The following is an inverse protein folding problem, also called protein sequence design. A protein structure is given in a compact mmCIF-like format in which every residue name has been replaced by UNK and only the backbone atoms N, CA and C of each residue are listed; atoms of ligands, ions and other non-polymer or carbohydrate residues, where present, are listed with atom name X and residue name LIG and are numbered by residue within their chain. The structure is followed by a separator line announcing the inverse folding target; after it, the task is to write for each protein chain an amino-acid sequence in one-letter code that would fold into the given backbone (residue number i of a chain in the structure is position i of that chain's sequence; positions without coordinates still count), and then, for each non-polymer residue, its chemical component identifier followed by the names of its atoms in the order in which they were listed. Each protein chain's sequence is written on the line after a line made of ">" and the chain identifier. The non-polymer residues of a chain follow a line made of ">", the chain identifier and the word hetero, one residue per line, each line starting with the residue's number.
data_IF_721085634876
#
_entry.id   IF_721085634876
#
_cell.length_a   1.000
_cell.length_b   1.000
_cell.length_c   1.000
_cell.angle_alpha   90.00
_cell.angle_beta   90.00
_cell.angle_gamma   90.00
#
_symmetry.space_group_name_H-M   'P 1'
#
loop_
_entity.id
_entity.type
_entity.pdbx_description
1 polymer ?
#
# COMPACT_ATOMS: atom_id res chain seq x y z
N UNK A 1 -64.57 8.21 -57.80
CA UNK A 1 -64.65 8.00 -55.92
C UNK A 1 -63.41 6.36 -56.56
N UNK A 2 -62.58 6.72 -56.06
CA UNK A 2 -61.63 6.00 -55.86
C UNK A 2 -60.99 5.77 -54.28
N UNK A 3 -61.41 4.54 -54.27
CA UNK A 3 -60.75 3.71 -52.90
C UNK A 3 -59.31 3.80 -52.54
N UNK A 4 -58.61 4.51 -51.66
CA UNK A 4 -57.16 3.45 -51.10
C UNK A 4 -57.17 2.89 -50.63
N UNK A 5 -56.31 1.64 -50.68
CA UNK A 5 -55.82 0.37 -49.46
C UNK A 5 -54.70 0.69 -48.70
N UNK A 6 -54.76 0.83 -47.66
CA UNK A 6 -53.86 0.92 -46.92
C UNK A 6 -53.05 0.12 -46.38
N UNK A 7 -51.91 -0.27 -46.87
CA UNK A 7 -51.14 -1.76 -46.30
C UNK A 7 -50.62 -1.01 -45.25
N UNK A 8 -50.66 -1.69 -44.43
CA UNK A 8 -50.16 -1.64 -42.68
C UNK A 8 -49.21 -2.85 -42.72
N UNK A 9 -47.86 -2.20 -42.73
CA UNK A 9 -46.95 -2.70 -41.95
C UNK A 9 -46.44 -3.06 -40.67
N UNK A 10 -46.66 -4.43 -40.32
CA UNK A 10 -46.15 -4.72 -38.98
C UNK A 10 -44.75 -4.80 -39.03
N UNK A 11 -43.69 -4.10 -38.25
CA UNK A 11 -42.66 -3.99 -37.92
C UNK A 11 -42.34 -4.93 -36.60
N UNK A 12 -41.86 -6.39 -36.78
CA UNK A 12 -41.63 -7.38 -36.06
C UNK A 12 -40.13 -6.76 -35.42
N UNK A 13 -40.16 -5.97 -34.17
CA UNK A 13 -38.84 -6.07 -33.09
C UNK A 13 -38.53 -7.36 -32.52
N UNK A 14 -37.53 -7.44 -33.04
CA UNK A 14 -36.97 -8.91 -32.32
C UNK A 14 -35.51 -8.41 -31.49
N UNK A 15 -36.17 -8.47 -30.10
CA UNK A 15 -35.31 -7.87 -29.48
C UNK A 15 -34.56 -9.12 -29.27
N UNK A 16 -33.09 -8.62 -29.17
CA UNK A 16 -31.48 -9.14 -29.20
C UNK A 16 -31.44 -9.53 -27.69
N UNK A 17 -32.22 -9.81 -26.80
CA UNK A 17 -31.63 -9.74 -25.46
C UNK A 17 -30.88 -11.42 -25.11
N UNK A 18 -29.81 -11.89 -26.08
CA UNK A 18 -28.81 -12.45 -25.97
C UNK A 18 -27.42 -12.61 -25.72
N UNK A 19 -27.16 -10.95 -25.78
CA UNK A 19 -25.57 -10.84 -25.85
C UNK A 19 -24.64 -10.20 -24.91
N UNK A 20 -25.61 -9.72 -24.07
CA UNK A 20 -25.26 -9.58 -22.43
C UNK A 20 -24.79 -10.34 -21.59
N UNK A 21 -25.44 -11.12 -21.55
CA UNK A 21 -24.93 -12.00 -20.34
C UNK A 21 -23.68 -13.13 -20.56
N UNK A 22 -23.38 -13.15 -21.62
CA UNK A 22 -22.48 -14.08 -21.78
C UNK A 22 -20.87 -12.96 -22.08
N UNK A 23 -20.98 -11.50 -22.17
CA UNK A 23 -20.01 -10.57 -22.15
C UNK A 23 -19.83 -10.34 -20.67
N UNK A 24 -20.77 -10.21 -19.75
CA UNK A 24 -20.46 -9.61 -17.98
C UNK A 24 -19.91 -11.11 -17.17
N UNK A 25 -20.13 -12.46 -18.05
CA UNK A 25 -19.74 -13.91 -17.68
C UNK A 25 -18.43 -13.70 -17.61
N UNK A 26 -17.68 -13.40 -19.18
CA UNK A 26 -16.51 -13.34 -19.48
C UNK A 26 -15.49 -12.40 -18.77
N UNK A 27 -16.04 -11.19 -18.57
CA UNK A 27 -15.50 -9.80 -18.18
C UNK A 27 -15.25 -10.17 -16.85
N UNK A 28 -15.80 -10.86 -15.98
CA UNK A 28 -16.22 -11.42 -14.29
C UNK A 28 -15.05 -12.66 -14.56
N UNK A 29 -15.19 -13.16 -15.01
CA UNK A 29 -13.95 -14.53 -15.25
C UNK A 29 -12.73 -14.16 -15.53
N UNK A 30 -12.42 -13.10 -16.58
CA UNK A 30 -11.29 -12.83 -16.46
C UNK A 30 -10.52 -11.65 -15.22
N UNK A 31 -11.33 -10.97 -14.72
CA UNK A 31 -11.27 -9.90 -13.81
C UNK A 31 -10.40 -11.03 -12.27
N UNK A 32 -11.42 -12.14 -12.13
CA UNK A 32 -11.12 -13.27 -11.27
C UNK A 32 -9.66 -14.02 -11.14
N UNK A 33 -9.66 -14.10 -12.83
CA UNK A 33 -8.32 -14.58 -12.62
C UNK A 33 -7.08 -13.52 -12.53
N UNK A 34 -7.22 -12.74 -12.53
CA UNK A 34 -5.69 -11.56 -12.86
C UNK A 34 -6.17 -10.99 -11.27
N UNK A 35 -7.32 -11.11 -10.60
CA UNK A 35 -7.68 -10.55 -8.78
C UNK A 35 -8.00 -11.42 -8.19
N UNK A 36 -7.47 -12.43 -8.16
CA UNK A 36 -7.54 -14.03 -7.25
C UNK A 36 -8.49 -13.37 -6.05
N UNK A 37 -9.55 -13.95 -5.17
CA UNK A 37 -10.00 -13.39 -4.05
C UNK A 37 -8.90 -13.30 -2.63
N UNK A 38 -8.16 -14.43 -2.51
CA UNK A 38 -6.80 -14.04 -2.03
C UNK A 38 -6.49 -12.72 -1.81
N UNK A 39 -6.06 -11.69 -3.02
CA UNK A 39 -5.82 -10.08 -2.79
C UNK A 39 -6.35 -9.77 -2.82
N UNK A 40 -8.21 -9.50 -2.78
CA UNK A 40 -8.91 -8.14 -3.25
C UNK A 40 -10.07 -8.44 -2.21
N UNK A 41 -10.47 -9.94 -1.74
CA UNK A 41 -11.78 -10.42 -0.70
C UNK A 41 -11.46 -10.08 0.93
N UNK A 42 -11.31 -9.09 1.31
CA UNK A 42 -11.06 -9.22 2.86
C UNK A 42 -12.43 -8.69 3.57
N UNK A 43 -12.72 -9.06 4.89
CA UNK A 43 -13.82 -8.58 6.04
C UNK A 43 -13.25 -8.40 7.10
N UNK A 44 -13.72 -7.07 7.64
CA UNK A 44 -13.20 -6.84 8.81
C UNK A 44 -13.14 -7.65 9.78
N UNK A 45 -12.33 -7.88 10.91
CA UNK A 45 -12.30 -8.14 11.93
C UNK A 45 -13.00 -8.08 13.29
N UNK A 46 -14.35 -8.98 13.72
CA UNK A 46 -15.14 -7.79 14.91
C UNK A 46 -14.74 -7.29 15.46
N UNK A 47 -13.45 -7.24 16.12
CA UNK A 47 -12.97 -7.00 17.57
C UNK A 47 -11.88 -6.09 16.68
N UNK A 48 -12.01 -5.31 16.10
CA UNK A 48 -10.87 -4.22 15.84
C UNK A 48 -10.99 -3.04 16.46
N UNK A 49 -10.33 -2.00 16.80
CA UNK A 49 -8.74 -2.24 16.41
C UNK A 49 -7.67 -3.12 17.00
N UNK A 50 -7.11 -3.84 16.49
CA UNK A 50 -6.21 -4.81 17.08
C UNK A 50 -5.11 -4.25 17.83
N UNK A 51 -4.41 -2.92 17.51
CA UNK A 51 -3.37 -2.59 18.06
C UNK A 51 -3.81 -0.60 17.96
N UNK A 52 -3.48 -0.30 19.04
CA UNK A 52 -3.72 0.96 19.37
C UNK A 52 -2.00 1.78 20.35
N UNK A 53 -1.89 2.74 19.98
CA UNK A 53 -1.29 3.98 20.62
C UNK A 53 -1.79 3.45 22.32
N UNK A 54 -0.18 4.35 22.82
CA UNK A 54 -0.36 3.81 24.58
C UNK A 54 -1.76 4.50 25.07
N UNK A 55 -1.94 5.48 24.39
CA UNK A 55 -3.15 6.50 24.79
C UNK A 55 -2.86 7.24 26.30
N UNK A 56 -1.46 7.16 26.56
CA UNK A 56 -0.99 7.72 27.92
C UNK A 56 0.02 8.97 27.38
N UNK A 57 0.69 10.33 27.98
CA UNK A 57 1.66 11.11 27.47
C UNK A 57 3.32 10.19 27.57
N UNK A 58 2.89 9.57 27.01
CA UNK A 58 4.31 8.90 26.47
C UNK A 58 5.16 9.11 24.86
N UNK A 59 6.18 8.72 24.30
CA UNK A 59 6.52 8.18 23.16
C UNK A 59 5.75 7.81 22.06
N UNK A 60 4.73 7.14 22.54
CA UNK A 60 3.90 6.29 21.14
C UNK A 60 2.47 6.82 21.95
N UNK A 61 1.72 7.85 22.54
CA UNK A 61 0.40 8.28 22.92
C UNK A 61 -0.44 7.78 21.62
N UNK A 62 0.29 8.19 20.35
CA UNK A 62 -0.39 8.09 19.31
C UNK A 62 0.56 7.51 18.26
N UNK A 63 0.17 5.98 17.72
CA UNK A 63 0.60 5.83 16.56
C UNK A 63 0.34 6.71 15.01
N UNK A 64 1.26 6.51 14.03
CA UNK A 64 1.79 7.65 12.99
C UNK A 64 0.63 6.19 11.86
N UNK A 65 0.45 6.59 10.75
CA UNK A 65 -0.02 5.41 9.75
C UNK A 65 1.63 4.41 9.15
N UNK A 66 1.38 3.74 8.50
CA UNK A 66 2.22 3.21 7.70
C UNK A 66 2.97 2.33 8.99
N UNK A 67 2.97 1.69 9.57
CA UNK A 67 3.94 0.64 9.64
C UNK A 67 4.18 -0.35 8.78
N UNK A 68 5.04 -1.91 9.36
CA UNK A 68 5.25 -2.63 8.58
C UNK A 68 4.99 -3.77 9.72
N UNK A 69 4.14 -5.10 8.96
CA UNK A 69 4.17 -6.45 9.38
C UNK A 69 4.69 -7.35 8.74
N UNK A 70 5.83 -8.44 9.13
CA UNK A 70 5.82 -9.50 8.73
C UNK A 70 5.79 -10.58 9.54
N UNK A 71 5.33 -11.74 8.96
CA UNK A 71 5.31 -13.15 9.65
C UNK A 71 6.81 -13.74 9.18
N UNK A 72 7.03 -14.07 10.72
CA UNK A 72 8.34 -14.85 10.50
C UNK A 72 8.12 -16.04 11.61
N UNK A 73 8.75 -17.46 11.00
CA UNK A 73 8.61 -18.93 11.93
C UNK A 73 7.48 -18.87 12.98
N UNK A 74 6.80 -18.33 12.17
CA UNK A 74 5.41 -18.48 13.17
C UNK A 74 4.93 -17.31 14.20
N UNK A 75 5.78 -16.30 14.12
CA UNK A 75 5.04 -15.10 14.71
C UNK A 75 5.38 -13.71 13.49
N UNK A 76 4.03 -13.12 14.35
CA UNK A 76 3.94 -12.09 13.60
C UNK A 76 4.98 -11.08 14.41
N UNK A 77 5.86 -10.04 13.82
CA UNK A 77 6.18 -8.75 13.68
C UNK A 77 6.07 -7.78 13.68
N UNK A 78 5.87 -6.80 14.08
CA UNK A 78 5.45 -5.23 13.84
C UNK A 78 6.20 -4.11 14.12
N UNK A 79 6.81 -3.40 13.35
CA UNK A 79 7.28 -2.03 13.49
C UNK A 79 6.22 -0.84 13.11
N UNK A 80 6.11 -0.18 13.91
CA UNK A 80 5.15 0.76 13.84
C UNK A 80 6.25 2.62 13.93
N UNK A 81 5.48 3.44 13.91
CA UNK A 81 5.97 5.13 14.42
C UNK A 81 5.03 5.50 15.38
N UNK A 82 5.81 5.77 16.80
CA UNK A 82 4.83 6.39 17.54
C UNK A 82 5.60 7.44 17.49
N UNK A 83 4.30 8.66 18.39
CA UNK A 83 4.40 9.91 18.54
C UNK A 83 3.55 10.16 19.76
N UNK A 84 3.94 11.81 20.47
CA UNK A 84 3.25 12.33 21.68
C UNK A 84 1.68 12.53 21.10
N UNK A 85 1.58 13.34 19.87
CA UNK A 85 0.16 13.85 19.29
C UNK A 85 0.46 15.00 18.82
N UNK A 86 1.29 16.36 18.60
CA UNK A 86 1.34 17.01 17.34
C UNK A 86 2.28 16.67 16.43
N UNK A 87 1.84 17.11 15.47
CA UNK A 87 2.14 16.27 13.93
C UNK A 87 3.84 16.75 13.81
N UNK A 88 3.79 17.61 14.28
CA UNK A 88 5.82 18.06 14.66
C UNK A 88 6.75 17.61 15.55
N UNK A 89 5.66 16.82 16.48
CA UNK A 89 6.81 15.63 17.42
C UNK A 89 7.61 14.63 16.08
N UNK A 90 8.95 14.36 16.64
CA UNK A 90 9.46 13.83 16.14
C UNK A 90 9.15 12.02 16.23
N UNK A 91 8.98 11.39 15.43
CA UNK A 91 8.17 9.80 14.98
C UNK A 91 9.41 8.85 15.11
N UNK A 92 8.91 8.48 16.28
CA UNK A 92 9.95 7.12 16.38
C UNK A 92 9.59 5.64 16.58
N UNK A 93 10.69 4.51 16.30
CA UNK A 93 10.07 3.72 15.62
C UNK A 93 9.99 2.53 17.03
N UNK A 94 8.43 1.60 16.92
CA UNK A 94 8.59 0.57 18.44
C UNK A 94 8.62 0.14 17.45
N UNK A 95 8.61 -1.29 18.34
CA UNK A 95 8.51 -2.99 17.83
C UNK A 95 7.08 -3.64 18.73
N UNK A 96 6.67 -4.30 18.18
CA UNK A 96 5.60 -5.38 18.63
C UNK A 96 5.77 -6.57 18.18
N UNK A 97 5.34 -7.77 18.92
CA UNK A 97 5.53 -8.94 18.53
C UNK A 97 3.76 -9.66 18.53
N UNK A 98 3.26 -10.65 18.11
CA UNK A 98 2.14 -11.24 18.47
C UNK A 98 2.16 -12.89 17.57
N UNK A 99 1.71 -14.13 18.50
CA UNK A 99 1.38 -15.26 17.98
C UNK A 99 0.05 -15.80 16.84
N UNK A 100 -1.06 -14.89 17.22
CA UNK A 100 -1.81 -14.80 16.11
C UNK A 100 -2.32 -13.85 15.44
N UNK A 101 -1.56 -12.54 15.32
CA UNK A 101 -1.98 -11.26 14.61
C UNK A 101 -2.60 -10.76 15.24
N UNK A 102 -3.07 -10.93 16.51
CA UNK A 102 -4.44 -10.04 17.16
C UNK A 102 -4.02 -9.57 18.37
N UNK A 103 -3.49 -10.73 19.22
CA UNK A 103 -2.86 -9.91 20.21
C UNK A 103 -1.65 -9.64 20.44
N UNK A 104 -1.09 -8.12 20.33
CA UNK A 104 0.05 -7.77 20.15
C UNK A 104 0.52 -7.37 21.85
N UNK A 105 1.94 -7.21 21.47
CA UNK A 105 2.67 -7.19 23.24
C UNK A 105 3.95 -6.36 22.37
N UNK A 106 3.77 -5.11 23.20
CA UNK A 106 4.85 -4.02 22.68
C UNK A 106 5.87 -4.42 23.44
N UNK A 107 7.10 -4.38 22.90
CA UNK A 107 8.70 -4.67 23.01
C UNK A 107 8.80 -3.79 24.47
N UNK A 108 9.41 -4.40 25.12
CA UNK A 108 9.61 -3.48 26.66
C UNK A 108 11.02 -1.87 26.76
N UNK A 109 12.19 -2.50 25.74
CA UNK A 109 12.56 -1.56 25.51
C UNK A 109 12.54 -0.47 23.93
N UNK A 110 11.06 -0.29 24.31
CA UNK A 110 10.48 0.32 23.30
C UNK A 110 10.74 1.71 23.70
N UNK A 111 11.25 3.31 23.09
CA UNK A 111 11.27 3.17 21.27
C UNK A 111 12.80 1.84 20.85
N UNK A 112 12.25 1.43 20.01
CA UNK A 112 13.70 0.42 19.53
C UNK A 112 14.77 1.33 18.60
N UNK A 113 14.68 2.23 17.88
CA UNK A 113 14.72 3.55 17.51
C UNK A 113 14.51 5.04 17.76
N UNK A 114 15.26 5.77 18.15
CA UNK A 114 15.14 7.21 18.55
C UNK A 114 15.80 8.16 18.13
N UNK A 115 16.77 7.81 17.22
CA UNK A 115 17.82 8.58 16.79
C UNK A 115 17.53 9.64 15.15
N UNK A 116 16.35 9.31 14.99
CA UNK A 116 16.59 10.21 13.82
C UNK A 116 14.69 9.89 13.61
N UNK A 117 14.34 11.16 12.78
CA UNK A 117 12.69 10.97 12.45
C UNK A 117 12.61 9.53 11.70
N UNK A 118 11.80 8.26 12.02
CA UNK A 118 11.20 7.24 11.54
C UNK A 118 9.76 6.83 11.52
N UNK A 119 8.81 7.21 9.96
CA UNK A 119 8.31 6.91 9.82
C UNK A 119 7.66 5.87 8.36
N UNK A 120 6.72 5.75 8.07
CA UNK A 120 5.86 5.53 6.80
C UNK A 120 7.00 4.50 6.49
N UNK A 121 7.48 3.32 7.05
CA UNK A 121 8.54 1.77 6.83
C UNK A 121 7.97 1.08 5.93
N UNK A 122 8.55 0.40 5.39
CA UNK A 122 8.53 -0.99 4.55
C UNK A 122 9.95 -1.78 5.17
N UNK A 123 9.23 -2.86 5.60
CA UNK A 123 10.59 -4.01 5.80
C UNK A 123 11.09 -4.75 5.25
N UNK A 124 11.97 -5.26 4.79
CA UNK A 124 12.02 -6.73 4.01
C UNK A 124 13.24 -7.29 4.44
N UNK A 125 13.13 -9.20 4.72
CA UNK A 125 14.47 -9.64 5.20
C UNK A 125 15.08 -10.42 3.93
N UNK A 126 16.67 -9.88 3.68
CA UNK A 126 17.29 -10.70 2.66
C UNK A 126 18.27 -11.76 3.15
N UNK A 127 18.27 -12.99 2.97
CA UNK A 127 19.22 -13.77 4.15
C UNK A 127 18.94 -13.67 5.46
N UNK A 128 20.07 -13.09 5.96
CA UNK A 128 20.33 -12.95 7.18
C UNK A 128 19.90 -11.45 7.87
N UNK A 129 19.63 -10.48 6.91
CA UNK A 129 19.57 -9.28 6.96
C UNK A 129 18.44 -8.55 6.63
N UNK A 130 17.70 -7.75 8.07
CA UNK A 130 16.89 -7.22 7.83
C UNK A 130 17.32 -5.27 7.06
N UNK A 131 15.95 -5.19 6.35
CA UNK A 131 16.10 -3.58 5.61
C UNK A 131 15.00 -2.81 5.88
N UNK A 132 15.35 -1.90 6.23
CA UNK A 132 14.21 -0.88 6.53
C UNK A 132 14.68 0.48 5.81
N UNK A 133 13.17 0.65 4.72
CA UNK A 133 13.24 1.63 3.98
C UNK A 133 12.13 2.67 5.05
N UNK A 134 12.40 3.82 5.47
CA UNK A 134 11.51 4.40 6.11
C UNK A 134 11.79 5.92 5.36
N UNK A 135 10.39 6.75 6.09
CA UNK A 135 10.38 8.35 6.21
C UNK A 135 11.23 8.63 6.74
N UNK A 136 11.77 10.04 6.76
CA UNK A 136 12.55 10.63 7.81
C UNK A 136 11.74 11.78 7.77
N UNK A 137 12.43 13.05 7.78
CA UNK A 137 12.26 14.24 8.43
C UNK A 137 12.28 14.98 6.59
N UNK A 138 11.52 15.60 6.65
CA UNK A 138 11.18 16.63 5.07
C UNK A 138 10.50 15.54 3.84
N UNK A 139 10.05 14.49 4.60
CA UNK A 139 10.09 13.09 3.41
C UNK A 139 10.80 12.84 2.47
N UNK A 140 12.09 12.44 3.34
CA UNK A 140 13.29 11.80 2.53
C UNK A 140 13.82 10.59 3.30
N UNK A 141 13.35 9.20 2.55
CA UNK A 141 13.37 8.25 2.38
C UNK A 141 15.23 8.47 3.26
N UNK A 142 15.31 6.75 3.52
CA UNK A 142 16.42 6.53 4.51
C UNK A 142 16.22 4.94 4.39
N UNK A 143 17.34 4.41 4.43
CA UNK A 143 17.80 3.26 5.21
C UNK A 143 18.18 3.14 6.10
N UNK A 144 17.64 1.62 6.69
CA UNK A 144 18.00 1.10 8.16
C UNK A 144 18.34 -0.03 7.75
N UNK A 145 19.60 -0.88 8.51
CA UNK A 145 20.04 -2.56 8.45
C UNK A 145 20.05 -2.94 9.83
N UNK A 146 19.28 -4.50 10.17
CA UNK A 146 19.55 -5.47 11.18
C UNK A 146 19.39 -6.69 11.19
N UNK A 147 20.59 -7.00 11.86
CA UNK A 147 20.64 -8.46 11.83
C UNK A 147 19.52 -9.45 12.61
N UNK A 148 18.54 -8.91 13.64
CA UNK A 148 17.29 -9.62 14.60
C UNK A 148 16.27 -8.62 14.41
N UNK A 149 16.17 -7.41 13.44
CA UNK A 149 14.79 -6.72 13.21
C UNK A 149 14.29 -5.49 14.84
N UNK A 150 15.33 -5.44 15.55
CA UNK A 150 15.16 -4.81 16.86
C UNK A 150 16.38 -4.37 16.74
N UNK A 151 17.34 -4.22 16.77
CA UNK A 151 18.72 -3.34 17.14
C UNK A 151 18.99 -2.42 15.47
N UNK A 152 18.52 -1.68 15.06
CA UNK A 152 18.92 -0.83 13.66
C UNK A 152 20.00 0.28 13.27
N UNK A 153 20.56 -0.20 12.76
CA UNK A 153 21.98 0.68 12.21
C UNK A 153 21.22 1.54 11.23
N UNK A 154 21.45 2.82 11.35
CA UNK A 154 21.44 3.99 10.51
C UNK A 154 22.24 4.06 8.84
N UNK A 155 22.16 3.78 8.06
CA UNK A 155 22.91 4.22 6.84
C UNK A 155 22.92 5.39 5.45
N UNK A 156 22.01 6.06 6.11
CA UNK A 156 21.71 7.43 5.36
C UNK A 156 20.54 7.42 4.59
N UNK A 157 20.55 8.82 4.28
CA UNK A 157 19.39 8.99 3.11
C UNK A 157 19.69 8.51 1.57
N UNK A 158 18.31 8.16 1.45
CA UNK A 158 18.75 7.24 -0.48
C UNK A 158 19.38 8.90 -1.83
N UNK A 159 19.98 8.94 -2.45
CA UNK A 159 20.02 9.11 -3.13
C UNK A 159 19.06 8.68 -4.59
N UNK A 160 17.73 9.60 -5.04
CA UNK A 160 17.25 9.02 -6.15
C UNK A 160 17.40 9.85 -7.71
N UNK A 161 17.66 9.08 -8.96
CA UNK A 161 17.96 10.15 -10.06
C UNK A 161 16.88 9.65 -11.08
N UNK A 162 17.22 10.82 -11.99
CA UNK A 162 16.38 10.28 -12.89
C UNK A 162 16.94 9.56 -14.00
N UNK A 163 16.10 9.55 -15.16
CA UNK A 163 16.67 8.23 -16.33
C UNK A 163 18.27 9.05 -16.98
N UNK A 164 18.29 10.22 -16.66
CA UNK A 164 19.76 11.18 -17.33
C UNK A 164 20.51 11.42 -16.11
N UNK A 165 21.01 10.05 -14.74
CA UNK A 165 21.36 10.47 -13.50
C UNK A 165 21.22 11.80 -13.22
N UNK A 166 20.15 12.77 -12.95
CA UNK A 166 20.14 14.01 -12.47
C UNK A 166 19.52 13.73 -11.06
N UNK A 167 20.14 14.41 -9.98
CA UNK A 167 19.48 13.93 -8.68
C UNK A 167 18.25 14.53 -8.44
N UNK A 168 17.27 13.71 -7.91
CA UNK A 168 15.60 14.04 -7.87
C UNK A 168 15.77 15.06 -6.47
N UNK A 169 15.18 16.10 -6.38
CA UNK A 169 15.39 16.92 -4.97
C UNK A 169 14.03 16.50 -4.22
N UNK A 170 13.96 16.24 -2.49
CA UNK A 170 13.13 16.20 -2.06
C UNK A 170 11.76 16.61 -2.36
N UNK A 171 10.72 16.18 -2.09
CA UNK A 171 10.48 15.22 -1.22
C UNK A 171 10.45 13.65 -1.93
N UNK A 172 10.81 12.62 -1.43
CA UNK A 172 10.63 11.35 -1.89
C UNK A 172 10.45 10.26 -0.91
N UNK A 173 8.96 9.94 -0.47
CA UNK A 173 8.63 9.27 0.40
C UNK A 173 8.02 8.08 0.60
N UNK A 174 7.34 7.49 1.52
CA UNK A 174 6.43 6.45 1.31
C UNK A 174 7.35 5.31 0.81
N UNK A 175 8.28 4.59 0.91
CA UNK A 175 9.34 4.00 -0.06
C UNK A 175 8.34 2.09 0.23
N UNK A 176 8.66 1.70 -0.82
CA UNK A 176 8.49 0.15 -0.44
C UNK A 176 9.57 -0.61 -1.56
N UNK A 177 10.24 -1.83 -1.05
CA UNK A 177 11.42 -2.11 -1.43
C UNK A 177 11.15 -3.80 -2.37
N UNK A 178 11.38 -4.00 -3.54
CA UNK A 178 11.15 -5.41 -4.00
C UNK A 178 12.47 -6.02 -4.17
N UNK A 179 13.12 -7.13 -3.78
CA UNK A 179 14.13 -7.37 -4.29
C UNK A 179 14.10 -9.08 -5.13
N UNK A 180 14.45 -9.21 -6.36
CA UNK A 180 14.48 -9.85 -7.16
C UNK A 180 15.12 -10.36 -7.71
N UNK A 181 15.81 -11.77 -8.55
CA UNK A 181 16.95 -11.53 -9.25
C UNK A 181 18.20 -11.33 -9.36
N UNK A 182 18.72 -11.19 -8.09
CA UNK A 182 19.65 -10.12 -7.64
C UNK A 182 19.51 -8.68 -7.83
N UNK A 183 18.43 -7.85 -8.29
CA UNK A 183 18.44 -6.33 -8.38
C UNK A 183 17.59 -5.85 -7.08
N UNK A 184 17.55 -4.75 -6.74
CA UNK A 184 16.98 -4.15 -5.98
C UNK A 184 15.70 -3.20 -6.83
N UNK A 185 14.06 -2.65 -6.19
CA UNK A 185 13.28 -2.65 -6.65
C UNK A 185 12.94 -1.10 -5.81
N UNK A 186 12.75 -0.23 -5.83
CA UNK A 186 12.52 1.17 -5.17
C UNK A 186 11.12 1.61 -5.56
N UNK A 187 10.06 1.33 -5.06
CA UNK A 187 8.97 2.05 -5.23
C UNK A 187 8.76 3.36 -3.93
N UNK A 188 8.18 4.47 -4.83
CA UNK A 188 8.46 5.15 -3.88
C UNK A 188 7.22 6.51 -4.43
N UNK A 189 7.30 7.51 -3.71
CA UNK A 189 6.00 8.65 -4.32
C UNK A 189 6.80 9.92 -4.10
N UNK A 190 6.38 11.09 -4.55
CA UNK A 190 6.63 12.42 -4.60
C UNK A 190 5.73 13.15 -4.64
N UNK A 191 4.78 14.20 -3.43
CA UNK A 191 4.20 14.88 -3.36
C UNK A 191 2.51 14.14 -3.73
N UNK A 192 3.00 12.75 -3.19
CA UNK A 192 1.83 12.30 -3.07
C UNK A 192 0.96 11.86 -4.73
N UNK A 193 1.91 12.55 -5.76
CA UNK A 193 1.29 12.24 -7.19
C UNK A 193 1.30 11.34 -8.14
N UNK A 194 1.74 10.37 -7.66
CA UNK A 194 2.35 9.33 -8.49
C UNK A 194 2.90 8.10 -7.31
N UNK A 195 3.22 7.00 -8.14
CA UNK A 195 4.36 5.92 -7.65
C UNK A 195 5.06 5.94 -8.68
N UNK A 196 6.49 5.92 -8.40
CA UNK A 196 7.77 5.94 -9.26
C UNK A 196 8.40 4.55 -8.93
N UNK A 197 9.34 4.09 -10.17
CA UNK A 197 10.15 2.97 -9.69
C UNK A 197 11.43 3.48 -10.20
N UNK A 198 12.19 3.07 -9.44
CA UNK A 198 14.00 3.34 -9.19
C UNK A 198 14.27 2.07 -8.81
N UNK A 199 16.13 1.58 -9.74
CA UNK A 199 16.54 0.41 -8.98
C UNK A 199 18.07 0.79 -8.76
N UNK A 200 18.42 -0.37 -7.91
CA UNK A 200 19.45 -0.49 -7.19
C UNK A 200 20.58 -1.21 -7.20
N UNK A 201 21.87 -1.18 -7.29
CA UNK A 201 22.89 -1.87 -6.75
C UNK A 201 23.95 -2.06 -5.60
N UNK A 202 23.40 -1.01 -4.65
CA UNK A 202 24.02 -0.22 -3.82
C UNK A 202 23.18 -0.07 -2.25
N UNK A 203 21.83 -0.17 -3.06
CA UNK A 203 21.19 0.50 -1.83
C UNK A 203 21.04 1.99 -1.30
N UNK A 204 21.84 2.69 -2.33
CA UNK A 204 21.62 3.97 -1.08
C UNK A 204 21.52 4.81 -2.70
N UNK A 205 22.28 4.61 -3.77
CA UNK A 205 21.98 5.41 -5.01
C UNK A 205 20.72 4.81 -5.78
N UNK A 206 19.92 5.29 -6.46
CA UNK A 206 18.67 4.99 -7.10
C UNK A 206 18.89 5.76 -8.12
N UNK A 207 18.45 4.47 -9.49
CA UNK A 207 18.11 5.56 -10.54
C UNK A 207 16.47 4.52 -11.13
N UNK A 208 16.16 6.10 -11.48
CA UNK A 208 14.38 5.47 -12.30
C UNK A 208 14.49 4.65 -13.21
N UNK A 209 13.76 3.68 -13.32
CA UNK A 209 13.76 2.88 -14.80
C UNK A 209 13.11 3.52 -15.65
N UNK A 210 11.95 4.61 -15.54
CA UNK A 210 11.29 5.73 -16.66
C UNK A 210 11.02 6.88 -15.46
N UNK A 211 11.03 8.37 -15.89
CA UNK A 211 10.65 9.69 -15.21
C UNK A 211 9.60 9.83 -14.81
N UNK A 212 8.24 8.94 -15.59
CA UNK A 212 7.11 9.06 -15.29
C UNK A 212 6.88 8.32 -14.83
N UNK A 213 5.74 8.36 -13.65
CA UNK A 213 5.31 7.15 -12.54
C UNK A 213 4.45 6.02 -13.09
N UNK A 214 5.10 4.76 -12.32
CA UNK A 214 4.52 3.64 -12.93
C UNK A 214 2.59 3.64 -12.40
N UNK A 215 2.75 3.96 -11.40
CA UNK A 215 0.99 3.99 -10.86
C UNK A 215 0.53 5.71 -10.62
N UNK A 216 -0.42 6.85 -11.35
CA UNK A 216 -0.94 7.59 -11.36
C UNK A 216 -1.94 7.87 -10.72
N UNK A 217 -2.16 9.12 -9.91
CA UNK A 217 -3.42 9.48 -9.22
C UNK A 217 -4.74 8.84 -10.60
N UNK A 218 -6.00 9.24 -9.46
CA UNK A 218 -6.81 8.97 -10.95
C UNK A 218 -6.82 7.97 -11.97
N UNK A 219 -7.70 7.88 -12.75
CA UNK A 219 -9.07 8.92 -12.84
C UNK A 219 -10.17 8.32 -12.23
N UNK A 220 -9.98 7.91 -11.29
CA UNK A 220 -11.28 7.23 -10.36
C UNK A 220 -11.43 7.79 -9.15
N UNK A 221 -12.26 8.01 -8.65
CA UNK A 221 -12.50 9.12 -7.39
C UNK A 221 -11.79 8.52 -6.05
N UNK A 222 -11.18 7.08 -5.80
CA UNK A 222 -10.63 6.85 -4.40
C UNK A 222 -9.42 7.17 -4.75
N UNK A 223 -8.33 6.96 -5.50
CA UNK A 223 -7.52 7.69 -5.33
C UNK A 223 -7.32 8.79 -6.68
N UNK A 224 -8.16 10.14 -6.40
CA UNK A 224 -8.30 11.42 -7.46
C UNK A 224 -6.94 12.01 -6.66
N UNK A 225 -7.12 12.10 -5.50
CA UNK A 225 -5.95 13.08 -4.60
C UNK A 225 -4.50 12.91 -4.62
N UNK A 226 -4.82 11.45 -4.05
CA UNK A 226 -3.28 11.55 -3.58
C UNK A 226 -2.94 9.45 -4.32
N UNK A 227 -2.05 9.22 -4.13
CA UNK A 227 -1.48 7.69 -4.05
C UNK A 227 -0.09 7.64 -3.65
N UNK A 228 0.27 7.04 -2.92
CA UNK A 228 1.68 6.26 -2.28
C UNK A 228 1.47 4.83 -1.86
N UNK A 229 2.82 3.95 -2.18
CA UNK A 229 2.99 2.57 -2.28
C UNK A 229 3.03 2.47 -0.64
N UNK A 230 2.45 0.87 -0.47
CA UNK A 230 2.32 0.13 1.31
C UNK A 230 3.28 -1.01 0.91
N UNK A 231 2.57 -2.05 -0.07
CA UNK A 231 3.62 -3.06 -0.04
C UNK A 231 3.99 -3.75 -1.91
N UNK A 232 4.52 -4.58 -1.91
CA UNK A 232 4.64 -5.19 -3.61
C UNK A 232 4.53 -6.72 -2.87
N UNK A 233 3.75 -8.02 -3.54
CA UNK A 233 3.72 -9.38 -3.22
C UNK A 233 3.79 -9.53 -4.36
N UNK A 234 4.43 -11.48 -4.71
CA UNK A 234 4.43 -12.40 -5.66
C UNK A 234 3.02 -12.85 -5.10
N UNK A 235 2.37 -13.17 -6.32
CA UNK A 235 1.06 -14.22 -5.81
C UNK A 235 0.98 -14.95 -7.37
N UNK A 236 1.13 -16.51 -7.21
CA UNK A 236 1.20 -17.21 -8.65
C UNK A 236 1.65 -16.61 -10.13
N UNK A 237 2.94 -16.06 -9.88
CA UNK A 237 3.70 -15.33 -11.11
C UNK A 237 3.15 -13.80 -11.71
N UNK A 238 2.07 -13.05 -10.82
CA UNK A 238 2.24 -12.25 -10.92
C UNK A 238 2.54 -11.31 -9.88
N UNK A 239 2.59 -9.99 -10.02
CA UNK A 239 3.07 -8.71 -8.70
C UNK A 239 1.40 -8.51 -8.70
N UNK A 240 1.16 -8.25 -7.09
CA UNK A 240 0.30 -7.23 -6.85
C UNK A 240 0.86 -6.03 -5.55
N UNK A 241 0.53 -4.63 -6.01
CA UNK A 241 0.95 -3.41 -5.14
C UNK A 241 -0.13 -3.14 -4.57
N UNK A 242 0.36 -2.79 -3.67
CA UNK A 242 -1.00 -2.39 -2.63
C UNK A 242 -0.85 -0.74 -1.95
N UNK A 243 -1.84 -0.19 -2.25
CA UNK A 243 -1.47 1.33 -2.39
C UNK A 243 -2.47 1.93 -1.34
N UNK A 244 -2.27 3.39 -0.71
CA UNK A 244 -3.29 4.28 -0.46
C UNK A 244 -3.87 5.21 -1.19
N UNK A 245 -4.45 5.48 -0.93
CA UNK A 245 -5.42 6.83 -2.50
C UNK A 245 -5.89 8.11 -1.53
N UNK A 246 -6.27 8.97 -1.40
CA UNK A 246 -6.62 9.82 -1.04
C UNK A 246 -8.06 10.29 -1.93
N UNK A 247 -9.70 10.39 -1.41
CA UNK A 247 -10.27 10.61 -2.32
C UNK A 247 -10.41 12.03 -3.23
N UNK A 248 -9.79 13.24 -2.44
CA UNK A 248 -9.59 14.54 -2.02
C UNK A 248 -8.51 15.12 -2.80
N UNK A 249 -8.03 15.57 -3.61
CA UNK A 249 -6.76 16.79 -3.95
C UNK A 249 -6.44 18.04 -3.74
N UNK A 250 -7.40 18.28 -2.18
CA UNK A 250 -6.75 19.32 -1.08
C UNK A 250 -6.90 18.18 0.42
N UNK A 251 -6.56 17.28 0.40
CA UNK A 251 -6.64 16.30 1.33
C UNK A 251 -5.82 16.95 2.59
N UNK A 252 -4.83 17.52 2.19
CA UNK A 252 -4.19 18.55 3.33
C UNK A 252 -4.85 19.53 3.91
N UNK A 253 -5.99 20.02 3.28
CA UNK A 253 -7.06 20.63 4.17
C UNK A 253 -7.79 20.28 4.79
N UNK A 254 -7.30 21.05 6.50
CA UNK A 254 -8.30 20.26 7.77
C UNK A 254 -10.11 20.80 7.42
N UNK A 255 -10.03 21.27 6.70
CA UNK A 255 -11.36 21.97 6.29
C UNK A 255 -12.45 21.10 5.12
N UNK A 256 -11.57 20.10 4.76
CA UNK A 256 -12.06 19.55 3.30
C UNK A 256 -11.71 17.64 3.83
N UNK A 257 -12.83 17.33 3.54
CA UNK A 257 -13.35 15.74 3.66
C UNK A 257 -12.74 14.98 2.64
N UNK A 258 -11.40 14.32 2.85
CA UNK A 258 -11.13 13.51 2.28
C UNK A 258 -10.57 11.81 2.81
N UNK A 259 -11.16 11.12 2.49
CA UNK A 259 -10.77 9.60 2.84
C UNK A 259 -10.19 9.19 1.97
N UNK A 260 -9.00 8.42 3.24
CA UNK A 260 -8.07 7.69 3.06
C UNK A 260 -8.07 5.90 2.28
N UNK A 261 -8.01 5.79 1.65
CA UNK A 261 -8.17 4.49 0.96
C UNK A 261 -7.88 3.22 0.79
N UNK A 262 -7.81 2.25 0.45
CA UNK A 262 -6.98 1.06 0.72
C UNK A 262 -6.94 0.37 -0.84
N UNK A 263 -6.09 0.34 -1.66
CA UNK A 263 -6.30 -0.01 -3.35
C UNK A 263 -5.41 -1.53 -3.68
N UNK A 264 -5.19 -1.91 -4.76
CA UNK A 264 -4.91 -2.75 -5.17
C UNK A 264 -4.42 -2.26 -6.68
N UNK A 265 -3.67 -3.30 -7.07
CA UNK A 265 -3.02 -2.64 -8.72
C UNK A 265 -2.06 -4.34 -8.70
N UNK A 266 -2.22 -4.75 -10.29
CA UNK A 266 -1.61 -6.23 -10.86
C UNK A 266 -0.52 -5.66 -11.96
N UNK A 267 0.29 -6.15 -11.83
CA UNK A 267 1.19 -6.37 -13.09
C UNK A 267 2.28 -8.08 -12.99
N UNK A 268 2.67 -7.92 -14.40
CA UNK A 268 3.42 -8.97 -14.58
C UNK A 268 5.45 -8.62 -15.03
N UNK A 269 5.06 -7.19 -14.52
CA UNK A 269 6.35 -6.50 -15.08
C UNK A 269 7.66 -5.55 -14.03
N UNK A 270 6.32 -5.23 -12.83
CA UNK A 270 6.45 -4.07 -11.90
C UNK A 270 6.33 -3.00 -12.49
N UNK A 271 6.44 -2.74 -13.82
CA UNK A 271 6.40 -1.55 -14.40
C UNK A 271 4.82 -0.89 -14.78
N UNK A 272 4.44 -2.06 -15.37
CA UNK A 272 2.99 -1.56 -16.19
C UNK A 272 1.97 -2.57 -15.26
N UNK A 273 1.23 -1.58 -14.57
CA UNK A 273 -0.20 -1.80 -13.89
C UNK A 273 -1.04 -1.61 -13.96
N UNK A 274 -2.12 -2.40 -13.87
CA UNK A 274 -3.72 -2.57 -13.76
C UNK A 274 -4.68 -2.40 -12.89
N UNK A 275 -5.15 -1.38 -12.47
CA UNK A 275 -5.92 -1.08 -11.07
C UNK A 275 -6.91 -1.78 -11.01
N UNK A 276 -7.42 -2.80 -9.71
CA UNK A 276 -8.17 -3.54 -9.39
C UNK A 276 -9.24 -2.94 -10.53
N UNK A 277 -10.71 -3.24 -10.76
CA UNK A 277 -11.95 -2.50 -11.22
C UNK A 277 -12.37 -2.18 -9.83
N UNK A 278 -13.02 -2.80 -9.16
CA UNK A 278 -13.61 -3.17 -7.76
C UNK A 278 -12.85 -2.13 -6.54
N UNK A 279 -12.03 -1.24 -6.57
CA UNK A 279 -10.95 -0.73 -5.84
C UNK A 279 -12.23 0.72 -5.10
N UNK A 280 -12.03 1.27 -3.69
CA UNK A 280 -11.04 0.34 -3.00
C UNK A 280 -11.48 -1.45 -2.54
N UNK A 281 -10.43 -2.00 -1.96
CA UNK A 281 -10.97 -3.32 -1.29
C UNK A 281 -10.87 -3.05 0.16
N UNK A 282 -10.69 -1.85 0.64
CA UNK A 282 -11.37 -1.60 2.02
C UNK A 282 -12.35 -0.28 1.78
N UNK A 283 -13.33 -0.25 2.11
CA UNK A 283 -13.96 1.22 2.30
C UNK A 283 -13.97 1.59 3.72
N UNK A 284 -14.15 2.96 3.57
CA UNK A 284 -14.52 3.59 4.90
C UNK A 284 -12.53 4.12 5.18
N UNK A 285 -12.57 5.14 6.02
CA UNK A 285 -11.33 5.91 6.36
C UNK A 285 -10.16 5.34 6.78
N UNK A 286 -10.13 4.23 6.02
CA UNK A 286 -8.79 2.86 6.34
C UNK A 286 -8.26 2.90 5.24
N UNK A 287 -6.61 3.26 5.14
CA UNK A 287 -5.44 3.15 4.58
C UNK A 287 -4.26 2.32 5.19
N UNK A 288 -3.43 2.48 4.36
CA UNK A 288 -2.25 1.53 4.42
C UNK A 288 -1.90 0.35 4.71
N UNK A 289 -2.74 -0.29 3.33
CA UNK A 289 -2.32 -1.44 3.07
C UNK A 289 -1.12 -2.55 3.46
N UNK A 290 -1.32 -3.78 4.39
CA UNK A 290 -0.26 -4.47 4.53
C UNK A 290 -0.91 -6.19 4.55
N UNK A 291 -0.56 -7.07 3.28
CA UNK A 291 -0.89 -7.84 3.16
C UNK A 291 -0.06 -9.02 3.42
N UNK A 292 -0.89 -9.80 4.57
CA UNK A 292 0.30 -10.83 5.71
C UNK A 292 -0.29 -12.04 5.47
N UNK A 293 0.78 -13.42 4.84
CA UNK A 293 0.31 -15.07 4.66
C UNK A 293 0.62 -15.79 6.03
N UNK A 294 0.35 -15.91 6.88
CA UNK A 294 0.47 -16.91 7.87
C UNK A 294 0.72 -18.10 8.11
N UNK A 295 0.63 -18.84 6.83
CA UNK A 295 1.28 -20.31 6.22
C UNK A 295 0.04 -20.87 6.12
N UNK A 296 -1.17 -19.82 6.17
CA UNK A 296 -2.73 -20.66 5.64
C UNK A 296 -3.52 -19.81 5.45
N UNK A 297 -3.63 -18.40 5.83
CA UNK A 297 -4.64 -17.54 5.17
C UNK A 297 -3.87 -16.40 4.82
N UNK A 298 -4.31 -15.38 4.53
CA UNK A 298 -3.84 -14.43 4.05
C UNK A 298 -4.79 -13.19 4.77
N UNK A 299 -4.34 -12.71 5.27
CA UNK A 299 -4.82 -11.15 6.08
C UNK A 299 -3.99 -10.37 6.15
N UNK A 300 -5.14 -8.84 6.26
CA UNK A 300 -4.77 -7.86 5.43
C UNK A 300 -5.06 -6.42 6.61
N UNK A 301 -4.06 -6.20 6.75
CA UNK A 301 -4.28 -5.22 8.13
C UNK A 301 -4.14 -3.47 7.10
N UNK A 302 -5.17 -2.66 8.06
CA UNK A 302 -4.50 -1.32 7.63
C UNK A 302 -4.16 -0.43 8.85
N UNK A 303 -3.30 0.17 8.59
CA UNK A 303 -2.81 0.93 9.86
C UNK A 303 -2.29 2.61 9.35
N UNK A 304 -3.42 3.22 10.17
CA UNK A 304 -3.40 4.71 10.57
C UNK A 304 -3.35 5.56 12.03
N UNK A 305 -4.67 5.68 12.23
CA UNK A 305 -4.03 5.85 13.72
C UNK A 305 -4.49 4.54 14.82
N UNK A 306 -4.62 3.84 13.89
CA UNK A 306 -4.71 2.29 14.57
C UNK A 306 -4.95 1.41 13.66
N UNK A 307 -3.83 0.13 14.26
CA UNK A 307 -3.75 -0.80 12.96
C UNK A 307 -5.27 -1.73 13.13
N UNK A 308 -6.09 -1.98 11.86
CA UNK A 308 -7.03 -2.64 11.91
C UNK A 308 -6.91 -4.12 10.97
N UNK A 309 -7.59 -5.17 11.19
CA UNK A 309 -7.31 -6.29 10.82
C UNK A 309 -8.40 -6.38 9.66
N UNK A 310 -8.36 -7.18 8.69
CA UNK A 310 -9.52 -7.87 7.60
C UNK A 310 -8.79 -9.53 7.57
N UNK A 311 -9.46 -10.12 7.58
CA UNK A 311 -9.30 -11.70 6.71
C UNK A 311 -9.77 -12.06 6.06
N UNK A 312 -9.59 -12.50 4.97
CA UNK A 312 -9.92 -13.71 3.33
C UNK A 312 -11.12 -14.58 3.49
N UNK A 313 -11.73 -13.94 2.89
CA UNK A 313 -13.21 -14.94 2.80
C UNK A 313 -13.03 -16.27 2.63
#
# INVERSE_FOLDING_TARGET
>A
MKKEIQVGILLLLIVTMGCQSGKKKSESKAISEEFPSEMVNFKPYNNNPVFSGSNVNTWDNLIRERGYILMENGNYKMWYSGYKGDENDPKYLGYATSTDGINWIKYEDNPIFDKKWTEDMFVIKNGNQYYMFAEGENDITHLLTSIDGVHWQEKGDLIIRTTNEEIIPAPYGTPTAWFEEGKWHLFYERNDLGIWLATSDDLITWTNIQDEPVIKIGPEPYDAGAVAVNQVVKFKGKYYIYYHGSTNPNWANPNENALWTSNVAMSTDLIHWEKYPNNPIVKGDHSSPILVYDGKNYRLYTMHENVWLYTSE
#
